data_IF_483207581820
#
_entry.id   IF_483207581820
#
_cell.length_a   1.000
_cell.length_b   1.000
_cell.length_c   1.000
_cell.angle_alpha   90.00
_cell.angle_beta   90.00
_cell.angle_gamma   90.00
#
_symmetry.space_group_name_H-M   'P 1'
#
loop_
_entity.id
_entity.type
_entity.pdbx_description
1 polymer ?
#
# COMPACT_ATOMS: atom_id res chain seq x y z
N UNK A 1 5.92 9.74 -8.31
CA UNK A 1 5.62 8.61 -9.65
C UNK A 1 4.27 9.11 -9.89
N UNK A 2 4.04 8.18 -10.88
CA UNK A 2 2.58 7.94 -11.19
C UNK A 2 2.03 6.76 -10.95
N UNK A 3 0.59 7.22 -9.74
CA UNK A 3 -0.02 6.21 -9.37
C UNK A 3 -1.72 6.87 -9.47
N UNK A 4 -2.16 5.78 -8.92
CA UNK A 4 -3.96 5.93 -9.20
C UNK A 4 -4.47 6.67 -8.24
N UNK A 5 -4.05 6.63 -7.20
CA UNK A 5 -4.13 7.78 -6.28
C UNK A 5 -3.29 8.58 -5.70
N UNK A 6 -3.80 9.90 -5.10
CA UNK A 6 -2.93 10.68 -4.67
C UNK A 6 -2.26 10.72 -3.48
N UNK A 7 -1.43 11.26 -3.41
CA UNK A 7 -0.23 11.55 -2.09
C UNK A 7 -1.24 12.14 -1.24
N UNK A 8 -1.81 11.48 0.14
CA UNK A 8 -2.57 11.70 1.08
C UNK A 8 -4.00 10.53 1.05
N UNK A 9 -3.54 10.01 0.32
CA UNK A 9 -4.79 8.90 0.16
C UNK A 9 -4.40 7.63 1.07
N UNK A 10 -5.66 7.51 1.75
CA UNK A 10 -5.52 6.79 3.37
C UNK A 10 -6.28 5.39 3.14
N UNK A 11 -5.83 4.16 3.50
CA UNK A 11 -5.98 3.16 4.47
C UNK A 11 -6.01 2.81 5.74
N UNK A 12 -7.12 2.57 6.16
CA UNK A 12 -7.26 1.98 7.95
C UNK A 12 -7.76 0.85 7.87
N UNK A 13 -7.15 -0.18 8.32
CA UNK A 13 -7.39 -1.36 8.81
C UNK A 13 -7.33 -1.84 9.97
N UNK A 14 -8.38 -2.55 10.42
CA UNK A 14 -8.63 -3.13 11.84
C UNK A 14 -8.56 -4.40 12.07
N UNK A 15 -8.01 -5.07 12.81
CA UNK A 15 -6.91 -6.36 13.51
C UNK A 15 -7.87 -7.72 13.28
N UNK A 16 -8.94 -7.28 12.46
CA UNK A 16 -9.84 -8.64 12.05
C UNK A 16 -9.62 -8.61 10.44
N UNK A 17 -8.26 -7.50 9.96
CA UNK A 17 -8.11 -7.42 8.44
C UNK A 17 -9.44 -6.89 7.58
N UNK A 18 -10.22 -5.97 8.34
CA UNK A 18 -11.50 -5.24 7.63
C UNK A 18 -10.81 -4.18 7.37
N UNK A 19 -10.77 -3.36 6.07
CA UNK A 19 -10.28 -2.18 5.40
C UNK A 19 -11.45 -0.98 4.96
N UNK A 20 -11.02 0.31 5.21
CA UNK A 20 -12.02 0.96 4.13
C UNK A 20 -10.85 1.94 3.79
N UNK A 21 -11.30 2.40 2.35
CA UNK A 21 -10.12 3.78 2.07
C UNK A 21 -9.25 2.65 0.70
N UNK A 22 -8.31 3.16 0.10
CA UNK A 22 -7.34 3.08 -0.82
C UNK A 22 -6.33 3.66 -0.72
N UNK A 23 -5.06 2.80 -1.15
CA UNK A 23 -3.60 3.56 -1.46
C UNK A 23 -3.52 3.71 -2.99
N UNK A 24 -4.07 2.82 -3.45
CA UNK A 24 -3.15 2.46 -4.85
C UNK A 24 -4.76 2.42 -5.74
N UNK A 25 -5.73 1.64 -5.17
CA UNK A 25 -6.95 1.78 -6.22
C UNK A 25 -7.02 0.15 -6.94
N UNK A 26 -6.09 -0.67 -5.44
CA UNK A 26 -6.94 -2.30 -5.48
C UNK A 26 -5.43 -3.21 -5.78
N UNK A 27 -4.22 -2.90 -6.16
CA UNK A 27 -3.40 -3.18 -6.62
C UNK A 27 -2.37 -3.73 -5.71
N UNK A 28 -2.54 -3.05 -4.37
CA UNK A 28 -1.00 -3.60 -3.39
C UNK A 28 -1.91 -3.78 -2.19
N UNK A 29 -3.21 -3.14 -1.73
CA UNK A 29 -4.38 -3.53 -1.04
C UNK A 29 -4.37 -4.54 -0.09
N UNK A 30 -4.01 -5.78 -0.84
CA UNK A 30 -4.01 -7.11 0.08
C UNK A 30 -2.33 -6.83 0.57
N UNK A 31 -1.20 -6.67 0.22
CA UNK A 31 -0.05 -6.55 0.57
C UNK A 31 -0.04 -5.55 2.48
N UNK A 32 -0.53 -4.05 1.94
CA UNK A 32 -0.96 -3.55 2.50
C UNK A 32 -1.42 -3.72 4.09
N UNK A 33 -2.27 -5.05 4.06
CA UNK A 33 -3.21 -5.26 5.10
C UNK A 33 -2.72 -5.96 5.90
N UNK A 34 -2.11 -6.63 4.71
CA UNK A 34 -0.80 -8.19 5.93
C UNK A 34 0.26 -7.25 6.32
N UNK A 35 0.87 -6.28 5.91
CA UNK A 35 1.98 -5.26 6.85
C UNK A 35 1.39 -4.84 8.01
N UNK A 36 -0.19 -4.29 7.64
CA UNK A 36 -0.65 -3.48 8.86
C UNK A 36 -0.91 -4.53 9.91
N UNK A 37 -1.25 -5.56 9.99
CA UNK A 37 -1.57 -6.66 10.91
C UNK A 37 -0.28 -6.51 11.77
N UNK A 38 1.12 -7.16 10.94
CA UNK A 38 2.29 -7.29 11.58
C UNK A 38 2.79 -6.11 12.29
N UNK A 39 2.27 -4.70 11.78
CA UNK A 39 2.64 -3.93 12.38
C UNK A 39 1.68 -3.50 13.85
N UNK A 40 0.94 -3.78 14.11
CA UNK A 40 -0.32 -3.82 15.17
C UNK A 40 0.39 -5.26 15.89
N UNK A 41 0.89 -6.21 15.72
CA UNK A 41 1.58 -6.86 16.13
C UNK A 41 3.04 -6.62 17.15
N UNK A 42 3.65 -5.90 16.43
CA UNK A 42 5.00 -5.75 16.75
C UNK A 42 4.69 -4.30 17.19
N UNK A 43 3.95 -3.26 17.09
CA UNK A 43 4.07 -2.12 17.34
C UNK A 43 5.02 -0.94 16.72
N UNK A 44 5.54 -1.80 15.32
CA UNK A 44 6.44 -0.70 14.79
C UNK A 44 6.11 -0.17 13.63
N UNK A 45 6.04 0.94 13.19
CA UNK A 45 5.51 1.52 11.75
C UNK A 45 6.55 0.76 10.81
N UNK A 46 6.02 0.95 9.70
CA UNK A 46 7.58 0.98 7.86
C UNK A 46 6.93 1.78 7.33
N UNK A 47 7.98 1.93 6.04
CA UNK A 47 7.71 2.33 4.86
C UNK A 47 7.83 1.35 3.77
N UNK A 48 6.80 0.79 2.74
CA UNK A 48 7.29 0.21 2.02
C UNK A 48 7.31 1.06 0.22
N UNK A 49 8.28 0.07 -0.38
CA UNK A 49 8.34 0.96 -1.59
C UNK A 49 7.51 0.08 -2.45
N UNK A 50 6.32 0.65 -3.40
CA UNK A 50 5.99 -0.28 -4.55
C UNK A 50 6.51 0.63 -5.96
N UNK A 51 6.69 -0.08 -6.98
CA UNK A 51 6.58 0.10 -7.80
C UNK A 51 6.63 -0.99 -9.34
N UNK A 52 6.70 -0.72 -10.51
CA UNK A 52 7.11 -1.78 -11.62
C UNK A 52 8.02 -1.29 -11.80
N UNK A 53 9.35 -2.44 -11.87
CA UNK A 53 10.66 -2.19 -12.22
C UNK A 53 10.32 -2.69 -13.99
N UNK A 54 11.04 -1.14 -14.71
CA UNK A 54 11.26 -1.32 -16.12
C UNK A 54 10.80 -2.91 -17.21
N UNK A 55 11.76 -3.89 -16.24
CA UNK A 55 11.79 -4.68 -16.79
C UNK A 55 10.67 -5.76 -17.47
N UNK A 56 9.33 -5.28 -16.56
CA UNK A 56 7.78 -5.92 -17.01
C UNK A 56 6.93 -5.08 -17.96
N UNK A 57 7.33 -3.95 -18.37
CA UNK A 57 6.12 -2.74 -18.58
C UNK A 57 5.77 -3.26 -20.10
N UNK A 58 6.28 -3.91 -20.95
CA UNK A 58 5.81 -4.26 -22.20
C UNK A 58 4.61 -4.96 -22.57
N UNK A 59 3.90 -6.23 -21.80
CA UNK A 59 3.36 -7.05 -22.25
C UNK A 59 1.53 -7.32 -21.21
N UNK A 60 1.74 -6.70 -20.41
CA UNK A 60 0.38 -6.61 -19.86
C UNK A 60 0.03 -4.94 -19.26
N UNK A 61 -0.88 -4.49 -19.69
CA UNK A 61 -1.25 -2.93 -19.59
C UNK A 61 -1.59 -2.58 -18.13
N UNK A 62 -0.24 -2.26 -17.31
CA UNK A 62 -0.51 -1.57 -16.35
C UNK A 62 -0.43 -0.05 -16.69
N UNK A 63 -1.33 0.77 -17.33
CA UNK A 63 -0.95 2.45 -17.63
C UNK A 63 -0.33 3.41 -16.79
N UNK A 64 -0.08 2.69 -15.54
CA UNK A 64 0.85 3.50 -14.34
C UNK A 64 2.01 3.12 -14.20
N UNK A 65 3.25 3.33 -14.65
CA UNK A 65 4.86 2.94 -14.19
C UNK A 65 5.32 3.85 -13.32
N UNK A 66 4.58 4.00 -11.99
CA UNK A 66 5.11 5.12 -11.21
C UNK A 66 5.24 3.82 -9.47
N UNK A 67 6.36 4.69 -9.60
CA UNK A 67 6.28 4.81 -7.58
C UNK A 67 5.75 5.14 -6.73
N UNK A 68 5.52 4.47 -6.11
CA UNK A 68 4.35 4.73 -4.45
C UNK A 68 5.39 4.44 -3.28
N UNK A 69 5.68 5.18 -1.84
CA UNK A 69 5.38 5.01 -0.69
C UNK A 69 4.61 4.63 0.08
N UNK A 70 4.07 3.85 0.69
CA UNK A 70 3.38 3.56 2.05
C UNK A 70 3.57 3.81 2.96
N UNK A 71 3.40 4.49 4.54
CA UNK A 71 3.86 4.42 5.72
C UNK A 71 2.81 3.73 6.33
N UNK A 72 3.05 2.39 7.03
CA UNK A 72 2.25 1.82 7.59
C UNK A 72 2.87 1.94 9.10
N UNK A 73 1.76 2.58 9.95
CA UNK A 73 1.89 2.80 11.20
C UNK A 73 0.78 2.14 11.65
N UNK A 74 0.92 1.56 13.27
CA UNK A 74 0.56 1.08 13.70
C UNK A 74 -0.61 2.14 14.82
N UNK A 75 -2.03 2.05 14.70
CA UNK A 75 -2.68 3.58 15.53
C UNK A 75 -3.36 2.16 16.91
N UNK A 76 -2.04 2.88 18.34
CA UNK A 76 -2.61 2.65 19.35
C UNK A 76 -2.86 4.13 20.23
N UNK A 77 -3.95 3.81 21.03
CA UNK A 77 -4.53 4.75 22.21
C UNK A 77 -4.14 4.09 23.49
#
# INVERSE_FOLDING_TARGET
GSAPRPVGSQLAIRDDATFVGSVSGGCIEGDVVTRALDALETGKPEVVEYGVSDAMAWEVGLACGGRIRVMVEPVTG
#
